data_IF_341914323068
#
_entry.id   IF_341914323068
#
_cell.length_a   1.000
_cell.length_b   1.000
_cell.length_c   1.000
_cell.angle_alpha   90.00
_cell.angle_beta   90.00
_cell.angle_gamma   90.00
#
_symmetry.space_group_name_H-M   'P 1'
#
loop_
_entity.id
_entity.type
_entity.pdbx_description
1 polymer ?
#
# COMPACT_ATOMS: atom_id res chain seq x y z
N UNK A 1 47.60 5.23 -16.55
CA UNK A 1 46.71 3.97 -17.04
C UNK A 1 47.02 2.68 -16.42
N UNK A 2 45.96 2.28 -15.71
CA UNK A 2 44.75 1.83 -15.55
C UNK A 2 43.80 2.02 -14.85
N UNK A 3 42.52 2.55 -14.51
CA UNK A 3 41.06 2.00 -14.28
C UNK A 3 40.66 0.83 -14.42
N UNK A 4 39.33 -0.17 -14.78
CA UNK A 4 38.69 0.36 -13.08
C UNK A 4 38.29 -0.94 -12.17
N UNK A 5 37.86 -0.64 -11.55
CA UNK A 5 36.34 -1.74 -11.23
C UNK A 5 35.77 -1.53 -9.73
N UNK A 6 35.00 -0.62 -9.70
CA UNK A 6 34.52 -0.48 -8.04
C UNK A 6 32.99 -2.23 -8.64
N UNK A 7 32.81 -2.45 -7.63
CA UNK A 7 32.31 -3.67 -7.08
C UNK A 7 31.25 -3.23 -6.17
N UNK A 8 30.50 -2.63 -6.25
CA UNK A 8 29.30 -2.59 -5.51
C UNK A 8 28.22 -3.03 -5.72
N UNK A 9 28.52 -4.61 -5.24
CA UNK A 9 27.13 -5.25 -5.31
C UNK A 9 27.14 -5.26 -4.07
N UNK A 10 25.78 -4.69 -3.29
CA UNK A 10 25.26 -5.09 -2.03
C UNK A 10 24.43 -5.84 -2.11
N UNK A 11 25.08 -6.96 -0.90
CA UNK A 11 24.28 -7.97 -1.01
C UNK A 11 22.62 -7.96 -0.56
N UNK A 12 21.83 -8.67 -1.26
CA UNK A 12 21.27 -8.83 -1.08
C UNK A 12 20.61 -8.92 0.67
N UNK A 13 19.38 -8.62 1.21
CA UNK A 13 19.45 -8.56 2.65
C UNK A 13 18.77 -10.42 2.82
N UNK A 14 19.87 -10.66 2.98
CA UNK A 14 20.19 -12.06 3.80
C UNK A 14 19.28 -12.08 5.18
N UNK A 15 18.59 -12.20 5.35
CA UNK A 15 17.88 -12.51 6.78
C UNK A 15 16.80 -10.87 7.31
N UNK A 16 15.50 -11.14 6.13
CA UNK A 16 14.55 -10.81 6.74
C UNK A 16 13.79 -11.94 7.20
N UNK A 17 13.87 -11.66 8.83
CA UNK A 17 12.53 -11.99 9.68
C UNK A 17 11.25 -11.97 9.21
N UNK A 18 10.80 -13.11 7.93
CA UNK A 18 9.65 -13.17 7.39
C UNK A 18 8.78 -12.94 8.00
N UNK A 19 8.38 -11.87 8.74
CA UNK A 19 7.14 -11.57 9.74
C UNK A 19 6.02 -12.28 9.24
N UNK A 20 5.57 -12.80 9.77
CA UNK A 20 4.31 -14.11 9.28
C UNK A 20 3.10 -13.69 9.66
N UNK A 21 2.93 -12.17 8.93
CA UNK A 21 1.76 -11.37 9.13
C UNK A 21 0.94 -11.00 7.75
N UNK A 22 -0.21 -11.37 7.64
CA UNK A 22 -1.07 -10.76 6.17
C UNK A 22 -0.80 -8.93 5.89
N UNK A 23 -1.25 -9.07 4.49
CA UNK A 23 -1.01 -7.52 4.09
C UNK A 23 -2.33 -7.85 3.24
N UNK A 24 -2.76 -6.45 3.19
CA UNK A 24 -3.76 -5.87 2.44
C UNK A 24 -3.52 -5.11 1.36
N UNK A 25 -3.92 -5.55 0.03
CA UNK A 25 -3.36 -5.08 -1.18
C UNK A 25 -4.56 -4.71 -1.90
N UNK A 26 -4.44 -2.90 -2.44
CA UNK A 26 -5.74 -2.61 -3.44
C UNK A 26 -4.92 -2.60 -5.03
N UNK A 27 -5.73 -2.66 -5.66
CA UNK A 27 -4.97 -2.86 -7.30
C UNK A 27 -5.37 -1.41 -7.37
N UNK A 28 -4.90 -0.38 -8.30
CA UNK A 28 -4.53 1.25 -8.82
C UNK A 28 -4.89 0.39 -10.43
N UNK A 29 -6.20 1.55 -11.17
CA UNK A 29 -5.71 1.95 -11.79
C UNK A 29 -4.52 2.16 -12.62
N UNK A 30 -4.37 1.53 -13.57
CA UNK A 30 -3.47 1.95 -14.83
C UNK A 30 -4.43 2.12 -15.77
N UNK A 31 -4.59 3.48 -16.19
CA UNK A 31 -5.15 3.88 -17.62
C UNK A 31 -5.16 3.25 -18.69
N UNK A 32 -5.85 2.21 -19.80
CA UNK A 32 -4.98 2.67 -20.89
C UNK A 32 -5.44 3.39 -22.03
N UNK A 33 -5.93 4.59 -21.40
CA UNK A 33 -6.38 5.56 -22.20
C UNK A 33 -6.38 6.52 -20.86
N UNK A 34 -5.41 7.34 -21.33
CA UNK A 34 -4.89 8.88 -21.35
C UNK A 34 -3.64 9.36 -20.94
N UNK A 35 -2.72 10.31 -21.94
CA UNK A 35 -1.60 10.81 -21.77
C UNK A 35 -1.49 12.07 -21.43
N UNK A 36 -1.65 11.33 -19.90
CA UNK A 36 -0.75 12.69 -18.52
C UNK A 36 0.12 11.90 -17.95
N UNK A 37 1.44 12.31 -17.89
CA UNK A 37 2.63 11.86 -17.37
C UNK A 37 2.13 11.17 -15.76
N UNK A 38 2.32 10.72 -15.24
CA UNK A 38 2.64 10.27 -13.96
C UNK A 38 4.11 9.88 -14.22
N UNK A 39 5.51 10.56 -13.81
CA UNK A 39 6.12 9.79 -13.97
C UNK A 39 6.81 8.75 -13.36
N UNK A 40 6.50 7.78 -14.07
CA UNK A 40 6.71 5.91 -13.29
C UNK A 40 8.06 5.63 -13.23
N UNK A 41 8.54 5.76 -12.20
CA UNK A 41 9.62 5.16 -11.54
C UNK A 41 10.94 4.69 -12.46
N UNK A 42 11.80 4.94 -12.72
CA UNK A 42 12.47 4.30 -13.44
C UNK A 42 12.45 3.22 -13.71
N UNK A 43 11.62 2.12 -14.23
CA UNK A 43 11.87 0.85 -14.33
C UNK A 43 11.06 -0.63 -14.12
N UNK A 44 9.52 0.74 -14.03
CA UNK A 44 8.39 -0.83 -13.51
C UNK A 44 7.58 -0.70 -15.08
N UNK A 45 7.60 -1.67 -15.53
CA UNK A 45 7.08 -2.17 -16.58
C UNK A 45 5.47 -1.58 -16.48
N UNK A 46 5.02 -1.82 -17.87
CA UNK A 46 3.43 -1.52 -18.08
C UNK A 46 2.63 -2.25 -17.42
N UNK A 47 3.11 -3.03 -16.17
CA UNK A 47 2.08 -4.14 -15.39
C UNK A 47 0.66 -3.09 -14.47
N UNK A 48 -0.17 -4.01 -13.62
CA UNK A 48 -0.57 -3.38 -12.66
C UNK A 48 0.18 -3.14 -11.87
N UNK A 49 -0.27 -1.68 -10.96
CA UNK A 49 0.12 -1.53 -9.73
C UNK A 49 -1.17 -1.94 -8.53
N UNK A 50 -0.40 -2.32 -7.46
CA UNK A 50 -1.23 -2.73 -6.06
C UNK A 50 -0.20 -1.68 -5.18
N UNK A 51 -0.97 -1.52 -4.32
CA UNK A 51 -0.77 -0.44 -3.11
C UNK A 51 -1.34 -1.07 -1.95
N UNK A 52 -0.19 -1.43 -1.41
CA UNK A 52 -0.15 -1.90 0.03
C UNK A 52 -0.75 -0.97 1.06
N UNK A 53 -2.10 -1.14 1.49
CA UNK A 53 -3.11 -0.50 2.54
C UNK A 53 -2.87 -1.09 4.40
N UNK A 54 -2.71 -2.38 4.24
CA UNK A 54 -2.97 -2.20 5.89
C UNK A 54 -1.66 -3.45 5.96
N UNK A 55 -0.94 -3.91 7.25
CA UNK A 55 -0.54 -4.79 7.90
C UNK A 55 -1.41 -5.75 8.75
N UNK A 56 -1.60 -6.41 8.71
CA UNK A 56 -2.65 -7.66 10.01
C UNK A 56 -1.76 -8.09 10.95
N UNK A 57 -1.90 -7.96 12.12
CA UNK A 57 -0.98 -8.55 13.00
C UNK A 57 -2.31 -9.83 13.59
N UNK A 58 -1.44 -10.73 14.58
CA UNK A 58 -1.77 -11.78 15.75
C UNK A 58 -3.49 -10.96 15.89
N UNK A 59 -4.24 -11.87 15.71
CA UNK A 59 -5.62 -11.39 16.02
C UNK A 59 -6.53 -10.45 15.78
N UNK A 60 -5.73 -9.96 14.71
CA UNK A 60 -6.47 -9.14 13.59
C UNK A 60 -7.27 -9.82 12.69
N UNK A 61 -8.50 -9.18 12.04
CA UNK A 61 -9.57 -9.74 11.26
C UNK A 61 -9.67 -8.72 9.60
N UNK A 62 -10.14 -9.83 8.77
CA UNK A 62 -10.24 -8.97 7.73
C UNK A 62 -11.50 -9.09 7.08
N UNK A 63 -12.12 -8.43 6.65
CA UNK A 63 -13.05 -8.89 5.37
C UNK A 63 -14.98 -8.13 6.53
N UNK A 64 -14.70 -7.90 7.55
CA UNK A 64 -15.76 -7.31 8.77
C UNK A 64 -16.31 -5.89 7.62
N UNK A 65 -15.46 -5.22 7.10
CA UNK A 65 -16.03 -4.30 6.44
C UNK A 65 -17.11 -4.48 5.11
N UNK A 66 -17.46 -6.08 4.82
CA UNK A 66 -18.05 -6.73 3.88
C UNK A 66 -19.27 -6.78 4.50
N UNK A 67 -19.34 -6.85 5.55
CA UNK A 67 -20.52 -7.15 6.66
C UNK A 67 -21.55 -6.03 6.74
N UNK A 68 -22.76 -6.39 5.95
CA UNK A 68 -24.33 -5.19 6.30
C UNK A 68 -24.92 -6.13 7.13
N UNK A 69 -25.13 -5.47 8.31
CA UNK A 69 -26.64 -6.19 8.90
C UNK A 69 -27.68 -6.03 8.96
N UNK A 70 -27.49 -4.63 8.17
CA UNK A 70 -29.16 -4.24 8.20
C UNK A 70 -30.03 -4.27 6.94
N UNK A 71 -29.21 -4.82 5.58
CA UNK A 71 -29.52 -5.04 4.20
C UNK A 71 -29.40 -6.91 4.49
N UNK A 72 -30.40 -7.88 4.23
CA UNK A 72 -30.00 -9.10 3.77
C UNK A 72 -29.92 -9.12 2.56
N UNK A 73 -29.98 -7.68 1.56
CA UNK A 73 -29.65 -7.99 0.08
C UNK A 73 -27.89 -7.83 -0.08
N UNK A 74 -27.34 -8.90 -0.78
CA UNK A 74 -26.25 -8.20 -1.04
C UNK A 74 -25.83 -6.78 -2.41
N UNK A 75 -26.72 -5.75 -1.71
CA UNK A 75 -25.95 -4.80 -2.23
C UNK A 75 -24.59 -4.30 -1.97
N UNK A 76 -23.72 -4.96 -2.83
CA UNK A 76 -22.21 -5.10 -2.73
C UNK A 76 -21.76 -3.37 -3.53
N UNK A 77 -22.51 -2.82 -3.57
CA UNK A 77 -22.49 -1.70 -4.89
C UNK A 77 -21.00 -0.84 -4.30
N UNK A 78 -20.87 -0.59 -3.43
CA UNK A 78 -19.38 0.21 -2.91
C UNK A 78 -18.52 -0.66 -2.63
N UNK A 79 -17.73 -1.52 -2.21
CA UNK A 79 -16.17 -2.34 -1.50
C UNK A 79 -15.46 -2.23 -2.50
N UNK A 80 -14.56 -1.82 -2.22
CA UNK A 80 -13.21 -1.65 -3.14
C UNK A 80 -13.00 -2.84 -3.04
N UNK A 81 -12.20 -3.46 -4.11
CA UNK A 81 -11.89 -4.89 -4.21
C UNK A 81 -10.33 -4.46 -3.78
N UNK A 82 -10.18 -5.83 -2.55
CA UNK A 82 -9.19 -6.31 -1.52
C UNK A 82 -8.32 -7.43 -2.19
N UNK A 83 -7.35 -7.28 -2.27
CA UNK A 83 -6.78 -8.72 -1.68
C UNK A 83 -6.09 -8.98 -0.91
N UNK A 84 -6.03 -10.22 0.03
CA UNK A 84 -5.19 -10.60 1.23
C UNK A 84 -3.97 -11.53 1.02
N UNK A 85 -3.29 -11.09 1.13
CA UNK A 85 -1.98 -11.94 1.36
C UNK A 85 -1.36 -12.42 2.45
N UNK A 86 -0.78 -13.67 2.86
CA UNK A 86 -1.11 -14.24 3.93
C UNK A 86 0.52 -14.37 4.70
N UNK A 87 1.63 -14.58 3.83
CA UNK A 87 2.89 -14.94 3.88
C UNK A 87 3.49 -15.73 5.00
N UNK A 88 2.80 -16.69 4.85
CA UNK A 88 2.95 -17.75 6.11
C UNK A 88 2.44 -17.53 7.56
N UNK A 89 1.45 -16.77 7.43
CA UNK A 89 0.40 -16.46 8.51
C UNK A 89 -0.86 -17.86 8.43
N UNK A 90 -0.81 -18.21 9.98
CA UNK A 90 -1.97 -19.53 9.79
C UNK A 90 -3.55 -18.31 10.02
N UNK A 91 -4.61 -18.66 9.56
CA UNK A 91 -5.67 -18.03 9.14
C UNK A 91 -6.82 -18.84 9.77
N UNK A 92 -7.84 -18.49 10.84
CA UNK A 92 -9.19 -18.75 10.40
C UNK A 92 -10.33 -18.08 10.00
N UNK A 93 -10.62 -19.37 9.09
CA UNK A 93 -11.36 -18.83 8.35
C UNK A 93 -13.30 -18.80 8.57
N UNK A 94 -14.18 -17.72 8.59
CA UNK A 94 -15.39 -17.64 9.26
C UNK A 94 -16.09 -17.40 8.04
N UNK A 95 -17.30 -18.10 7.71
CA UNK A 95 -18.38 -17.97 6.54
C UNK A 95 -19.14 -17.24 7.04
N UNK A 96 -19.18 -16.16 6.51
CA UNK A 96 -19.97 -14.76 6.29
C UNK A 96 -21.67 -15.05 6.97
N UNK A 97 -22.14 -16.02 6.30
CA UNK A 97 -23.25 -16.29 6.64
C UNK A 97 -23.29 -16.87 7.91
N UNK A 98 -22.62 -17.95 8.39
CA UNK A 98 -22.70 -18.28 9.81
C UNK A 98 -22.54 -16.93 10.77
N UNK A 99 -21.66 -16.19 10.87
CA UNK A 99 -21.44 -15.27 11.41
C UNK A 99 -22.29 -13.91 11.35
N UNK A 100 -23.26 -13.87 10.58
CA UNK A 100 -24.05 -13.15 10.27
C UNK A 100 -25.35 -13.61 11.00
N UNK A 101 -25.60 -14.34 10.61
CA UNK A 101 -26.31 -15.84 11.91
C UNK A 101 -26.60 -16.08 13.46
N UNK A 102 -25.13 -15.50 13.92
CA UNK A 102 -24.72 -15.74 15.26
C UNK A 102 -24.14 -14.45 15.64
N UNK A 103 -24.14 -13.51 14.99
CA UNK A 103 -23.51 -12.47 15.73
C UNK A 103 -24.54 -11.82 16.79
N UNK A 104 -24.15 -11.07 18.04
CA UNK A 104 -24.34 -10.78 19.26
C UNK A 104 -24.85 -9.46 18.96
N UNK A 105 -25.71 -8.85 19.21
CA UNK A 105 -26.10 -7.30 19.33
C UNK A 105 -25.16 -6.39 19.33
N UNK A 106 -24.51 -6.55 20.60
CA UNK A 106 -23.27 -6.31 20.58
C UNK A 106 -21.52 -5.96 19.94
N UNK A 107 -21.84 -7.19 18.99
CA UNK A 107 -20.77 -7.54 18.46
C UNK A 107 -21.12 -6.70 17.16
N UNK A 108 -22.48 -6.89 16.93
CA UNK A 108 -23.06 -5.67 15.24
C UNK A 108 -22.61 -4.17 15.74
N UNK A 109 -22.76 -3.79 17.11
CA UNK A 109 -22.59 -2.21 17.57
C UNK A 109 -21.47 -2.24 17.35
N UNK A 110 -20.59 -3.21 17.99
CA UNK A 110 -18.63 -2.73 17.77
C UNK A 110 -18.22 -2.38 15.95
N UNK A 111 -18.77 -3.64 15.91
CA UNK A 111 -18.53 -3.82 13.90
C UNK A 111 -18.61 -2.33 13.27
N UNK A 112 -19.87 -1.84 13.65
CA UNK A 112 -20.71 -0.47 13.24
C UNK A 112 -19.71 0.44 13.17
N UNK A 113 -19.19 0.55 14.68
CA UNK A 113 -18.49 1.57 15.25
C UNK A 113 -16.77 1.71 14.90
N UNK A 114 -16.69 0.62 14.67
CA UNK A 114 -15.14 0.36 14.81
C UNK A 114 -14.40 0.23 12.85
N UNK A 115 -15.04 -0.38 12.36
CA UNK A 115 -15.04 -0.83 11.26
C UNK A 115 -14.86 0.18 10.36
N UNK A 116 -13.99 1.02 10.13
CA UNK A 116 -14.13 1.72 8.53
C UNK A 116 -13.96 0.84 6.98
N UNK A 117 -14.82 1.61 6.30
CA UNK A 117 -14.22 1.24 4.98
C UNK A 117 -13.10 1.10 4.40
N UNK A 118 -12.43 0.45 3.49
CA UNK A 118 -11.52 0.46 2.71
C UNK A 118 -11.28 2.21 1.93
N UNK A 119 -10.70 2.85 1.60
CA UNK A 119 -10.79 3.72 0.83
C UNK A 119 -10.78 3.45 -0.29
N UNK A 120 -11.57 5.02 -1.32
CA UNK A 120 -12.14 4.32 -2.91
C UNK A 120 -10.91 3.89 -3.69
N UNK A 121 -10.87 3.27 -4.63
CA UNK A 121 -9.74 3.61 -5.92
C UNK A 121 -9.47 4.80 -6.25
N UNK A 122 -10.62 5.66 -6.20
CA UNK A 122 -9.77 7.42 -6.55
C UNK A 122 -9.75 8.00 -5.77
N UNK A 123 -9.57 7.71 -4.52
CA UNK A 123 -8.90 8.28 -3.41
C UNK A 123 -7.64 7.85 -2.67
N UNK A 124 -7.38 6.89 -3.36
CA UNK A 124 -6.27 5.72 -3.29
C UNK A 124 -5.49 6.19 -4.43
N UNK A 125 -5.73 6.88 -5.30
CA UNK A 125 -4.67 6.75 -6.54
C UNK A 125 -4.30 8.40 -6.13
N UNK A 126 -5.13 9.62 -5.75
CA UNK A 126 -5.14 10.74 -5.18
C UNK A 126 -3.56 10.56 -4.45
N UNK A 127 -3.89 9.82 -3.36
CA UNK A 127 -2.66 9.85 -2.11
C UNK A 127 -1.44 9.01 -2.88
N UNK A 128 -1.65 7.62 -3.55
CA UNK A 128 -0.59 7.80 -4.38
C UNK A 128 0.48 8.51 -4.89
N UNK A 129 -0.76 9.68 -5.59
CA UNK A 129 0.35 10.70 -6.39
C UNK A 129 0.63 11.25 -5.62
N UNK A 130 0.19 12.08 -4.99
CA UNK A 130 1.02 12.89 -3.39
C UNK A 130 1.55 12.96 -2.49
N UNK A 131 1.80 11.42 -2.59
CA UNK A 131 3.41 10.70 -2.26
C UNK A 131 4.58 10.29 -2.96
N UNK A 132 3.99 10.22 -4.07
CA UNK A 132 5.25 10.04 -5.52
C UNK A 132 5.56 11.56 -5.31
N UNK A 133 4.73 12.73 -5.82
CA UNK A 133 5.05 14.12 -5.85
C UNK A 133 5.81 14.48 -4.53
N UNK A 134 5.69 14.14 -3.61
CA UNK A 134 6.04 14.44 -2.45
C UNK A 134 7.73 13.80 -2.55
N UNK A 135 8.10 12.56 -2.79
CA UNK A 135 9.46 11.78 -3.11
C UNK A 135 10.03 12.51 -3.75
N UNK A 136 9.52 12.59 -5.12
CA UNK A 136 10.36 13.53 -6.45
C UNK A 136 10.58 15.25 -5.50
N UNK A 137 9.62 15.50 -4.87
CA UNK A 137 10.32 17.28 -4.50
C UNK A 137 11.23 16.96 -3.41
N UNK A 138 10.83 15.95 -2.65
CA UNK A 138 12.10 15.86 -1.46
C UNK A 138 13.46 15.70 -2.35
N UNK A 139 13.41 14.43 -2.87
CA UNK A 139 14.78 14.10 -3.97
C UNK A 139 15.26 15.31 -4.66
N UNK A 140 14.57 16.73 -4.97
CA UNK A 140 15.14 17.69 -5.75
C UNK A 140 15.33 18.76 -4.55
N UNK A 141 14.74 18.50 -3.40
CA UNK A 141 15.35 19.65 -2.67
C UNK A 141 16.81 19.11 -2.31
N UNK A 142 17.11 17.80 -1.30
CA UNK A 142 17.89 17.52 -1.63
C UNK A 142 19.13 17.85 -2.10
N UNK A 143 19.25 17.29 -3.76
CA UNK A 143 19.89 17.47 -5.01
C UNK A 143 20.45 18.83 -4.64
N UNK A 144 19.35 20.09 -4.85
CA UNK A 144 19.66 21.38 -4.45
C UNK A 144 20.79 21.89 -3.75
N UNK A 145 20.06 21.42 -2.36
CA UNK A 145 21.06 22.01 -0.92
C UNK A 145 22.10 21.07 -0.44
N UNK A 146 22.39 20.03 -1.29
CA UNK A 146 23.84 19.70 -1.25
C UNK A 146 24.80 20.17 -2.63
N UNK A 147 23.94 20.95 -4.04
CA UNK A 147 24.86 21.49 -4.54
C UNK A 147 25.29 23.12 -4.15
N UNK A 148 24.14 23.48 -3.63
CA UNK A 148 24.46 24.87 -2.69
C UNK A 148 25.54 24.79 -1.78
N UNK A 149 25.49 23.98 -1.18
CA UNK A 149 26.77 23.70 -0.32
C UNK A 149 28.06 23.49 -1.12
N UNK A 150 28.39 22.58 -1.93
CA UNK A 150 29.09 22.21 -2.82
C UNK A 150 29.67 23.96 -3.38
N UNK A 151 29.09 24.59 -4.24
CA UNK A 151 29.52 25.94 -4.61
C UNK A 151 29.81 26.65 -3.51
N UNK A 152 28.98 26.93 -2.36
CA UNK A 152 30.02 28.11 -0.96
C UNK A 152 31.55 27.44 -0.86
N UNK A 153 31.47 26.04 -0.86
CA UNK A 153 32.81 26.00 -0.60
C UNK A 153 34.24 26.10 -1.23
N UNK A 154 33.84 26.32 -2.87
CA UNK A 154 35.03 26.26 -3.93
C UNK A 154 35.14 28.47 -3.80
N UNK A 155 34.43 29.10 -2.63
CA UNK A 155 34.51 30.46 -3.16
C UNK A 155 35.84 30.88 -2.11
N UNK A 156 36.18 29.93 -0.97
CA UNK A 156 37.16 30.35 -0.05
C UNK A 156 38.41 29.43 -0.70
N UNK A 157 38.85 30.04 -1.42
CA UNK A 157 40.66 29.65 -1.54
C UNK A 157 41.13 31.15 -2.42
#
# INVERSE_FOLDING_TARGET
MTKPGINTWSEAPSSATTSRQCEIYLKSRTSSKCDLDVPLLPGVGSGPVFVQVEILKPKDAFGLNTVNFDQREEHEKNSTLVSLVSNGAECVMLSKKMFMDHANEMVKHMIRRHVSPYPSEVALQDNLQAKVDWEIYKQRLVKDVVAYKRLSTVTQR
#
